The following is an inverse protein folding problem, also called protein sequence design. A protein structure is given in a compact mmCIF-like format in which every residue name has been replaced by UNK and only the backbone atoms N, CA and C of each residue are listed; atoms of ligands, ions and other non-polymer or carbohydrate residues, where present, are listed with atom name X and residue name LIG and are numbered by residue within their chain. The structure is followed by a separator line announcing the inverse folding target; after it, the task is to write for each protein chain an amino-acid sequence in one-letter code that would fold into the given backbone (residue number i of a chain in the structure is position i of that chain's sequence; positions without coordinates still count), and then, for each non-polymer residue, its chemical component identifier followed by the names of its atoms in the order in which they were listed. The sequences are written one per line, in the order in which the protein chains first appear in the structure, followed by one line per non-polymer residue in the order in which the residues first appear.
data_IF_428445078935
#
_entry.id   IF_428445078935
#
_cell.length_a   1.000
_cell.length_b   1.000
_cell.length_c   1.000
_cell.angle_alpha   90.00
_cell.angle_beta   90.00
_cell.angle_gamma   90.00
#
_symmetry.space_group_name_H-M   'P 1'
#
loop_
_entity.id
_entity.type
_entity.pdbx_description
1 polymer ?
#
# COMPACT_ATOMS: atom_id res chain seq x y z
N UNK A 1 23.39 -1.18 -8.47
CA UNK A 1 24.56 -1.60 -7.48
C UNK A 1 23.90 -1.49 -5.99
N UNK A 2 22.84 -0.05 -5.93
CA UNK A 2 22.62 -0.31 -4.59
C UNK A 2 21.74 -0.97 -4.34
N UNK A 3 20.39 -1.52 -5.02
CA UNK A 3 19.96 -2.31 -4.57
C UNK A 3 19.94 -3.77 -4.37
N UNK A 4 21.07 -3.82 -4.82
CA UNK A 4 21.49 -5.15 -4.33
C UNK A 4 22.35 -5.15 -3.37
N UNK A 5 23.07 -4.19 -2.98
CA UNK A 5 23.93 -4.08 -1.47
C UNK A 5 22.55 -4.28 -0.41
N UNK A 6 21.58 -3.41 -0.83
CA UNK A 6 20.49 -3.38 0.43
C UNK A 6 19.97 -4.78 0.34
N UNK A 7 19.22 -5.34 -0.53
CA UNK A 7 19.10 -6.84 -0.44
C UNK A 7 19.98 -8.07 0.35
N UNK A 8 21.29 -7.70 -0.24
CA UNK A 8 22.02 -8.81 1.16
C UNK A 8 22.10 -8.31 2.45
N UNK A 9 22.13 -7.00 2.90
CA UNK A 9 22.03 -6.29 4.22
C UNK A 9 20.76 -6.86 4.68
N UNK A 10 19.80 -6.63 4.19
CA UNK A 10 18.40 -6.40 4.53
C UNK A 10 17.70 -8.01 4.78
N UNK A 11 18.61 -9.20 4.07
CA UNK A 11 18.24 -10.38 3.88
C UNK A 11 16.42 -10.48 2.83
N UNK A 12 15.95 -9.59 2.12
CA UNK A 12 14.33 -9.14 2.26
C UNK A 12 14.70 -9.06 0.23
N UNK A 13 14.04 -9.79 -0.42
CA UNK A 13 14.63 -9.85 -1.99
C UNK A 13 13.10 -8.82 -2.68
N UNK A 14 12.36 -8.48 -1.74
CA UNK A 14 11.34 -7.92 -2.71
C UNK A 14 11.00 -6.46 -2.96
N UNK A 15 12.39 -5.53 -2.66
CA UNK A 15 12.55 -4.81 -3.38
C UNK A 15 13.25 -4.90 -4.49
N UNK A 16 14.42 -5.85 -4.55
CA UNK A 16 14.92 -6.04 -5.79
C UNK A 16 13.92 -6.96 -6.84
N UNK A 17 12.58 -7.48 -7.09
CA UNK A 17 11.98 -8.29 -7.41
C UNK A 17 11.11 -7.46 -8.20
N UNK A 18 10.81 -6.29 -7.31
CA UNK A 18 9.95 -5.29 -7.43
C UNK A 18 10.26 -4.15 -8.59
N UNK A 19 12.06 -4.15 -8.43
CA UNK A 19 12.86 -3.38 -9.00
C UNK A 19 13.22 -4.15 -10.49
N UNK A 20 14.02 -5.26 -10.48
CA UNK A 20 13.52 -6.62 -11.88
C UNK A 20 12.19 -6.24 -12.74
N UNK A 21 10.88 -6.14 -12.57
CA UNK A 21 9.87 -6.28 -12.94
C UNK A 21 9.26 -5.12 -13.18
N UNK A 22 9.70 -3.46 -12.88
CA UNK A 22 9.72 -2.34 -13.02
C UNK A 22 10.89 -2.45 -14.20
N UNK A 23 11.86 -2.75 -14.62
CA UNK A 23 13.02 -2.58 -15.49
C UNK A 23 12.43 -3.45 -16.84
N UNK A 24 12.42 -4.68 -16.55
CA UNK A 24 11.60 -5.91 -17.40
C UNK A 24 10.21 -4.82 -18.42
N UNK A 25 9.33 -4.01 -17.27
CA UNK A 25 8.34 -3.51 -17.86
C UNK A 25 8.42 -2.51 -18.97
N UNK A 26 9.31 -2.08 -19.59
CA UNK A 26 10.12 -0.92 -20.36
C UNK A 26 8.75 -0.58 -22.01
N UNK A 27 8.87 -1.61 -22.65
CA UNK A 27 7.52 -1.65 -23.40
C UNK A 27 5.93 -1.90 -23.65
N UNK A 28 5.68 -2.04 -22.02
CA UNK A 28 4.52 -3.00 -21.74
C UNK A 28 3.27 -1.41 -21.65
N UNK A 29 2.43 -2.35 -22.34
CA UNK A 29 0.71 -1.55 -22.68
C UNK A 29 0.41 -1.86 -21.04
N UNK A 30 0.40 -0.19 -20.29
CA UNK A 30 -0.34 -0.27 -19.19
C UNK A 30 -1.42 -0.48 -19.19
N UNK A 31 -2.22 -0.13 -20.00
CA UNK A 31 -4.04 -0.21 -19.98
C UNK A 31 -4.23 -1.83 -20.16
N UNK A 32 -3.88 -2.53 -21.42
CA UNK A 32 -3.77 -3.75 -21.29
C UNK A 32 -3.73 -4.72 -20.09
N UNK A 33 -2.09 -4.06 -19.99
CA UNK A 33 -1.96 -4.91 -18.54
C UNK A 33 -2.49 -4.65 -17.21
N UNK A 34 -3.08 -3.81 -17.08
CA UNK A 34 -4.01 -3.30 -15.68
C UNK A 34 -5.60 -4.28 -16.19
N UNK A 35 -6.03 -4.28 -17.24
CA UNK A 35 -7.13 -4.68 -17.87
C UNK A 35 -7.27 -6.65 -17.34
N UNK A 36 -5.87 -6.96 -17.73
CA UNK A 36 -5.38 -8.46 -17.66
C UNK A 36 -5.06 -9.01 -16.29
N UNK A 37 -4.83 -7.75 -15.35
CA UNK A 37 -4.95 -8.39 -13.96
C UNK A 37 -5.58 -8.11 -12.87
N UNK A 38 -6.69 -7.41 -13.86
CA UNK A 38 -7.99 -6.93 -13.52
C UNK A 38 -8.82 -7.99 -13.40
N UNK A 39 -8.96 -8.78 -14.65
CA UNK A 39 -9.73 -10.08 -14.73
C UNK A 39 -9.36 -11.37 -13.79
N UNK A 40 -7.93 -11.44 -13.96
CA UNK A 40 -7.14 -12.33 -13.15
C UNK A 40 -7.26 -12.10 -11.82
N UNK A 41 -7.26 -11.51 -11.59
CA UNK A 41 -7.75 -10.90 -9.73
C UNK A 41 -8.84 -11.73 -9.62
N UNK A 42 -10.12 -10.87 -10.20
CA UNK A 42 -11.27 -11.78 -9.76
C UNK A 42 -11.49 -12.79 -10.23
N UNK A 43 -10.98 -13.53 -11.16
CA UNK A 43 -10.80 -15.38 -11.24
C UNK A 43 -10.42 -15.78 -10.11
N UNK A 44 -8.98 -15.65 -9.22
CA UNK A 44 -8.52 -15.67 -8.09
C UNK A 44 -9.05 -15.88 -7.19
N UNK A 45 -9.63 -14.32 -7.13
CA UNK A 45 -10.92 -14.06 -5.79
C UNK A 45 -11.73 -15.07 -6.15
N UNK A 46 -12.17 -15.75 -6.84
CA UNK A 46 -13.23 -16.09 -6.65
C UNK A 46 -13.30 -17.78 -6.57
N UNK A 47 -11.89 -18.41 -7.16
CA UNK A 47 -11.76 -19.51 -6.67
C UNK A 47 -11.14 -19.48 -5.62
N UNK A 48 -10.57 -18.82 -4.75
CA UNK A 48 -10.09 -18.81 -3.15
C UNK A 48 -11.41 -19.18 -2.67
N UNK A 49 -12.27 -18.18 -2.87
CA UNK A 49 -13.71 -17.84 -2.20
C UNK A 49 -14.17 -19.40 -2.29
N UNK A 50 -14.75 -19.69 -3.32
CA UNK A 50 -15.38 -20.87 -3.65
C UNK A 50 -14.68 -22.40 -3.26
N UNK A 51 -13.30 -21.89 -3.33
CA UNK A 51 -12.42 -23.22 -2.82
C UNK A 51 -12.46 -23.68 -0.95
N UNK A 52 -12.46 -21.96 -0.62
CA UNK A 52 -13.55 -22.11 0.74
C UNK A 52 -14.47 -22.38 1.24
N UNK A 53 -15.66 -22.34 0.55
CA UNK A 53 -16.74 -22.70 0.47
C UNK A 53 -16.99 -24.60 0.32
N UNK A 54 -15.87 -24.88 -0.18
CA UNK A 54 -16.13 -26.31 -0.59
C UNK A 54 -15.33 -26.57 0.40
N UNK A 55 -14.13 -26.30 1.16
CA UNK A 55 -13.83 -26.94 2.46
C UNK A 55 -12.36 -27.14 1.94
N UNK A 56 -11.73 -26.99 1.24
CA UNK A 56 -10.19 -27.31 0.34
C UNK A 56 -9.58 -26.26 1.50
N UNK A 57 -10.00 -24.92 1.52
CA UNK A 57 -9.01 -23.92 1.72
C UNK A 57 -9.19 -23.93 3.59
N UNK A 58 -8.24 -24.13 4.50
CA UNK A 58 -8.56 -23.65 5.77
C UNK A 58 -8.73 -22.33 6.04
N UNK A 59 -9.86 -22.28 6.89
CA UNK A 59 -10.25 -20.60 7.85
C UNK A 59 -9.42 -20.10 8.84
N UNK A 60 -8.55 -19.14 8.89
CA UNK A 60 -7.47 -18.96 9.85
C UNK A 60 -8.87 -18.04 10.15
N UNK A 61 -9.28 -18.11 11.94
CA UNK A 61 -9.73 -17.13 12.81
C UNK A 61 -8.92 -16.32 13.27
N UNK A 62 -8.45 -15.22 13.38
CA UNK A 62 -8.31 -14.02 14.69
C UNK A 62 -9.02 -14.01 15.52
N UNK A 63 -8.48 -13.46 16.54
CA UNK A 63 -9.36 -13.20 17.88
C UNK A 63 -8.61 -11.88 18.52
N UNK A 64 -9.23 -10.98 17.73
CA UNK A 64 -8.64 -9.14 18.56
C UNK A 64 -8.69 -9.16 20.00
N UNK A 65 -7.97 -8.62 20.52
CA UNK A 65 -7.74 -7.99 22.32
C UNK A 65 -9.10 -7.62 22.56
N UNK A 66 -10.54 -7.16 21.41
CA UNK A 66 -12.07 -6.37 21.94
C UNK A 66 -12.37 -8.07 21.74
N UNK A 67 -12.62 -8.88 21.20
CA UNK A 67 -13.00 -9.82 21.18
C UNK A 67 -13.92 -10.14 19.59
N UNK A 68 -13.41 -9.01 18.66
CA UNK A 68 -13.75 -9.65 17.32
C UNK A 68 -13.44 -10.71 16.66
N UNK A 69 -13.98 -11.13 16.13
CA UNK A 69 -13.86 -12.62 15.07
C UNK A 69 -13.63 -12.46 13.99
N UNK A 70 -12.24 -12.61 13.34
CA UNK A 70 -11.79 -12.25 12.15
C UNK A 70 -11.48 -13.48 11.39
N UNK A 71 -12.55 -13.80 10.49
CA UNK A 71 -12.02 -14.97 9.41
C UNK A 71 -11.45 -14.59 8.03
N UNK A 72 -10.33 -15.78 7.95
CA UNK A 72 -9.68 -15.59 7.00
C UNK A 72 -10.20 -15.40 5.50
N UNK A 73 -11.31 -16.27 5.55
CA UNK A 73 -12.58 -16.38 4.11
C UNK A 73 -11.35 -17.50 2.71
N UNK A 74 -9.86 -18.13 3.60
CA UNK A 74 -9.58 -19.06 2.84
C UNK A 74 -8.13 -18.45 2.15
N UNK A 75 -8.19 -17.49 2.96
CA UNK A 75 -6.75 -16.50 2.47
C UNK A 75 -5.80 -17.17 3.86
N UNK A 76 -4.14 -16.57 3.63
CA UNK A 76 -3.40 -17.02 4.91
C UNK A 76 -3.60 -15.92 5.97
N UNK A 77 -4.56 -14.73 5.68
CA UNK A 77 -4.28 -13.99 6.84
C UNK A 77 -5.75 -13.46 6.53
N UNK A 78 -6.30 -12.80 7.56
CA UNK A 78 -7.65 -12.02 7.32
C UNK A 78 -7.44 -10.83 6.77
N UNK A 79 -6.41 -9.83 6.98
CA UNK A 79 -6.41 -8.29 6.01
C UNK A 79 -6.51 -8.64 4.44
N UNK A 80 -5.94 -9.87 3.84
CA UNK A 80 -5.82 -10.32 2.99
C UNK A 80 -6.93 -10.22 1.82
N UNK A 81 -7.96 -10.60 2.38
CA UNK A 81 -9.26 -10.41 1.04
C UNK A 81 -9.86 -9.15 1.11
N UNK A 82 -10.10 -7.96 2.29
CA UNK A 82 -10.01 -6.53 1.75
C UNK A 82 -8.86 -5.83 1.30
N UNK A 83 -7.94 -6.31 1.21
CA UNK A 83 -6.60 -6.24 0.87
C UNK A 83 -7.36 -6.46 -0.87
N UNK A 84 -7.14 -7.27 -1.51
CA UNK A 84 -7.07 -7.90 -2.94
C UNK A 84 -8.72 -7.05 -3.45
N UNK A 85 -9.55 -6.82 -2.68
CA UNK A 85 -11.08 -6.61 -3.10
C UNK A 85 -10.49 -4.97 -2.89
N UNK A 86 -10.15 -4.47 -2.53
CA UNK A 86 -9.84 -2.91 -1.84
C UNK A 86 -8.98 -2.78 -3.58
N UNK A 87 -7.42 -3.41 -3.96
CA UNK A 87 -6.83 -4.13 -4.79
C UNK A 87 -7.85 -3.65 -6.47
N UNK A 88 -8.63 -4.28 -6.40
CA UNK A 88 -9.44 -5.03 -7.68
C UNK A 88 -10.43 -3.69 -7.90
N UNK A 89 -10.86 -2.85 -6.38
CA UNK A 89 -11.79 -1.98 -6.40
C UNK A 89 -11.01 -0.49 -7.50
N UNK A 90 -9.68 -0.29 -6.88
CA UNK A 90 -8.37 0.57 -7.58
C UNK A 90 -8.31 0.16 -9.32
N UNK A 91 -8.57 -0.96 -9.33
CA UNK A 91 -7.85 -1.46 -10.64
C UNK A 91 -9.66 -1.33 -11.80
N UNK A 92 -10.13 -1.49 -11.18
CA UNK A 92 -12.42 -1.01 -11.83
C UNK A 92 -11.60 0.22 -11.98
N UNK A 93 -11.79 1.30 -11.17
CA UNK A 93 -11.67 2.71 -11.31
C UNK A 93 -10.81 3.21 -12.31
N UNK A 94 -9.61 2.44 -12.52
CA UNK A 94 -8.51 3.13 -13.50
C UNK A 94 -9.03 2.64 -15.03
N UNK A 95 -9.43 1.29 -15.18
CA UNK A 95 -10.43 0.91 -16.38
C UNK A 95 -11.63 1.83 -17.12
N UNK A 96 -12.08 1.93 -15.62
CA UNK A 96 -13.50 2.78 -16.10
C UNK A 96 -13.41 4.28 -16.58
N UNK A 97 -11.85 4.84 -16.25
CA UNK A 97 -11.51 6.21 -16.14
C UNK A 97 -12.34 6.84 -16.57
N UNK A 98 -12.93 7.06 -18.09
CA UNK A 98 -13.19 7.69 -18.78
C UNK A 98 -14.57 7.90 -18.50
N UNK A 99 -15.47 7.11 -17.78
CA UNK A 99 -17.11 6.86 -17.63
C UNK A 99 -16.64 6.76 -16.10
N UNK A 100 -16.15 7.22 -15.29
CA UNK A 100 -16.28 7.27 -13.66
C UNK A 100 -17.61 8.26 -13.25
N UNK A 101 -18.64 7.27 -12.68
CA UNK A 101 -19.85 8.15 -11.80
C UNK A 101 -19.68 7.52 -10.61
N UNK A 102 -20.67 8.04 -9.55
CA UNK A 102 -20.88 7.29 -8.53
C UNK A 102 -22.10 6.30 -8.69
N UNK A 103 -22.82 6.70 -9.87
CA UNK A 103 -23.78 5.01 -9.97
C UNK A 103 -23.16 3.75 -10.32
N UNK A 104 -22.25 4.09 -11.13
CA UNK A 104 -21.16 2.92 -11.56
C UNK A 104 -20.64 2.12 -10.47
N UNK A 105 -20.10 2.73 -9.25
CA UNK A 105 -19.70 2.25 -8.28
C UNK A 105 -20.50 2.22 -7.20
N UNK A 106 -22.08 2.15 -6.93
CA UNK A 106 -22.67 2.08 -5.99
C UNK A 106 -22.57 0.69 -5.37
N UNK A 107 -22.20 -0.81 -6.50
CA UNK A 107 -21.97 -2.23 -5.87
C UNK A 107 -20.79 -2.36 -5.09
N UNK A 108 -20.27 -1.31 -4.84
CA UNK A 108 -18.84 -1.45 -3.65
C UNK A 108 -19.29 -1.47 -2.27
N UNK A 109 -20.50 -0.52 -2.26
CA UNK A 109 -21.09 0.00 -0.94
C UNK A 109 -20.88 -1.84 0.29
N UNK A 110 -21.73 -2.62 -0.58
CA UNK A 110 -21.94 -3.64 -0.07
C UNK A 110 -20.78 -4.63 0.24
N UNK A 111 -20.16 -4.58 -0.24
CA UNK A 111 -18.49 -4.87 -0.92
C UNK A 111 -17.80 -4.28 0.99
N UNK A 112 -18.07 -3.00 0.95
CA UNK A 112 -17.43 -2.76 1.88
C UNK A 112 -17.59 -3.48 3.67
N UNK A 113 -19.38 -3.68 3.68
CA UNK A 113 -20.11 -4.24 4.59
C UNK A 113 -19.44 -5.64 5.13
N UNK A 114 -19.28 -6.37 3.73
CA UNK A 114 -18.73 -7.76 3.86
C UNK A 114 -17.44 -7.45 4.21
N UNK A 115 -16.48 -6.77 4.09
CA UNK A 115 -15.16 -6.87 4.55
C UNK A 115 -14.89 -6.33 6.02
N UNK A 116 -15.63 -5.53 6.49
CA UNK A 116 -16.28 -5.26 7.83
C UNK A 116 -16.75 -6.21 8.56
N UNK A 117 -17.38 -7.28 8.38
CA UNK A 117 -18.70 -8.15 9.06
C UNK A 117 -17.27 -9.37 9.08
N UNK A 118 -16.87 -9.45 8.18
CA UNK A 118 -16.05 -11.13 8.05
C UNK A 118 -14.68 -11.19 8.44
N UNK A 119 -13.82 -9.69 8.22
CA UNK A 119 -12.19 -9.35 8.24
C UNK A 119 -11.89 -8.98 8.78
N UNK A 120 -12.50 -8.00 9.33
CA UNK A 120 -12.70 -6.18 9.87
C UNK A 120 -11.05 -5.73 9.50
N UNK A 121 -11.33 -5.35 8.61
CA UNK A 121 -9.95 -5.29 7.89
C UNK A 121 -10.03 -3.75 7.66
N UNK A 122 -10.04 -3.05 8.87
CA UNK A 122 -9.88 -1.38 9.03
C UNK A 122 -9.59 -0.99 7.75
N UNK A 123 -7.66 -1.27 7.36
CA UNK A 123 -7.50 -0.47 6.60
C UNK A 123 -7.89 -0.58 5.47
N UNK A 124 -8.38 -1.37 4.59
CA UNK A 124 -8.70 -1.37 3.33
C UNK A 124 -10.28 -0.86 3.20
N UNK A 125 -10.71 -0.78 4.20
CA UNK A 125 -12.44 0.08 4.54
C UNK A 125 -12.13 1.40 4.50
N UNK A 126 -10.85 1.95 4.94
CA UNK A 126 -10.52 3.40 4.93
C UNK A 126 -10.45 4.17 3.54
N UNK A 127 -9.35 3.11 3.01
CA UNK A 127 -9.28 3.13 1.54
C UNK A 127 -10.79 3.32 0.53
N UNK A 128 -11.58 2.67 0.78
CA UNK A 128 -12.93 2.42 0.06
C UNK A 128 -13.46 3.16 0.40
N UNK A 129 -13.92 3.99 1.50
CA UNK A 129 -14.34 5.27 1.99
C UNK A 129 -13.81 6.44 1.43
N UNK A 130 -12.68 6.59 1.20
CA UNK A 130 -11.72 7.73 0.75
C UNK A 130 -11.96 7.59 -1.17
N UNK A 131 -12.06 6.41 -1.59
CA UNK A 131 -12.50 6.60 -2.80
C UNK A 131 -13.73 6.97 -2.98
N UNK A 132 -14.82 6.02 -2.12
CA UNK A 132 -16.48 7.31 -2.11
C UNK A 132 -16.40 8.48 -2.00
N UNK A 133 -15.72 9.55 -1.28
CA UNK A 133 -15.48 10.63 -1.20
C UNK A 133 -15.40 11.14 -2.01
N UNK A 134 -13.54 10.84 -3.00
CA UNK A 134 -13.33 11.12 -4.29
C UNK A 134 -14.44 11.18 -5.65
N UNK A 135 -15.21 10.13 -5.36
CA UNK A 135 -16.60 10.07 -6.53
C UNK A 135 -16.99 11.07 -6.67
N UNK A 136 -17.78 11.34 -5.35
CA UNK A 136 -18.65 12.39 -5.15
C UNK A 136 -17.90 13.52 -4.80
N UNK A 137 -16.91 14.10 -4.99
CA UNK A 137 -16.00 15.25 -4.93
C UNK A 137 -15.59 15.39 -6.42
N UNK A 138 -15.59 14.04 -7.02
CA UNK A 138 -15.36 14.15 -8.76
C UNK A 138 -16.58 15.09 -9.36
N UNK A 139 -17.88 14.00 -8.81
CA UNK A 139 -19.19 14.14 -9.36
C UNK A 139 -19.35 15.93 -9.08
N UNK A 140 -18.96 17.04 -8.20
CA UNK A 140 -19.58 18.24 -7.94
C UNK A 140 -18.32 19.16 -8.26
N UNK A 141 -17.22 18.48 -8.47
CA UNK A 141 -16.17 19.74 -8.53
C UNK A 141 -15.26 19.75 -10.24
N UNK A 142 -15.32 17.95 -10.74
CA UNK A 142 -14.25 17.48 -11.41
C UNK A 142 -12.89 16.98 -11.15
N UNK A 143 -11.97 17.51 -11.71
CA UNK A 143 -10.78 17.32 -11.35
C UNK A 143 -10.42 18.36 -10.82
N UNK A 144 -10.72 19.80 -10.17
CA UNK A 144 -10.28 21.05 -10.16
C UNK A 144 -9.59 20.73 -8.21
N UNK A 145 -9.82 20.06 -7.63
CA UNK A 145 -9.29 19.76 -6.93
C UNK A 145 -7.68 19.45 -6.82
N UNK A 146 -7.76 18.83 -7.77
CA UNK A 146 -6.45 18.24 -8.19
C UNK A 146 -5.02 19.56 -8.69
N UNK A 147 -6.08 20.62 -9.15
CA UNK A 147 -4.94 21.76 -9.40
C UNK A 147 -4.74 22.67 -8.45
N UNK A 148 -5.70 22.36 -7.22
CA UNK A 148 -5.29 23.49 -6.50
C UNK A 148 -3.87 23.32 -6.06
N UNK A 149 -3.08 24.26 -5.86
CA UNK A 149 -1.55 24.48 -5.41
C UNK A 149 -1.03 23.36 -4.29
N UNK A 150 -2.02 23.58 -3.61
CA UNK A 150 -1.67 23.07 -1.92
C UNK A 150 -1.91 21.54 -1.99
N UNK A 151 -3.29 21.00 -2.84
CA UNK A 151 -3.70 19.57 -2.68
C UNK A 151 -2.40 18.71 -3.45
N UNK A 152 -1.68 19.57 -4.54
CA UNK A 152 -0.64 19.14 -5.30
C UNK A 152 0.51 19.17 -4.52
N UNK A 153 0.61 19.93 -3.63
CA UNK A 153 1.71 19.78 -2.66
C UNK A 153 1.93 18.59 -2.18
N UNK A 154 0.93 18.62 -1.32
CA UNK A 154 0.73 17.76 -0.44
C UNK A 154 0.45 16.25 -1.54
N UNK A 155 0.21 16.09 -2.03
CA UNK A 155 0.30 14.69 -3.01
C UNK A 155 1.16 14.42 -3.39
N UNK A 156 2.01 15.57 -4.09
CA UNK A 156 2.94 15.30 -4.63
C UNK A 156 4.50 14.71 -3.22
N UNK A 157 4.45 15.64 -2.33
CA UNK A 157 4.74 15.14 -1.42
C UNK A 157 4.42 14.16 -0.65
N UNK A 158 3.83 13.68 -0.61
CA UNK A 158 2.62 12.39 0.05
C UNK A 158 3.69 11.58 1.24
N UNK A 159 4.37 10.76 0.43
CA UNK A 159 5.25 10.21 1.07
C UNK A 159 6.56 10.33 2.51
N UNK A 160 6.96 11.44 2.13
CA UNK A 160 7.51 12.48 2.99
C UNK A 160 7.10 12.78 4.00
N UNK A 161 5.80 13.60 3.59
CA UNK A 161 4.69 13.79 4.64
C UNK A 161 4.28 12.57 5.83
N UNK A 162 3.64 11.51 5.20
CA UNK A 162 3.72 10.19 5.96
C UNK A 162 4.65 10.00 6.52
N UNK A 163 5.86 9.86 6.08
CA UNK A 163 6.98 9.34 7.13
C UNK A 163 7.48 9.90 8.44
N UNK A 164 7.41 11.88 8.09
CA UNK A 164 7.32 12.86 9.02
C UNK A 164 6.40 12.68 9.96
N UNK A 165 4.77 12.36 9.39
CA UNK A 165 3.73 12.35 10.53
C UNK A 165 4.11 11.37 11.40
N UNK A 166 4.69 9.81 10.73
CA UNK A 166 4.75 8.56 11.69
C UNK A 166 5.86 9.10 12.77
N UNK A 167 6.73 9.83 11.81
CA UNK A 167 7.94 9.72 13.54
C UNK A 167 7.74 10.90 14.45
N UNK A 168 6.75 12.35 13.93
CA UNK A 168 5.85 12.80 15.00
C UNK A 168 5.49 12.02 16.24
N UNK A 169 4.13 11.51 15.19
CA UNK A 169 3.36 10.72 16.27
C UNK A 169 4.13 9.62 16.78
N UNK A 170 5.42 9.06 16.42
CA UNK A 170 6.14 7.88 17.17
C UNK A 170 7.43 9.11 18.37
N UNK A 171 7.50 10.43 18.20
CA UNK A 171 8.02 11.07 18.94
C UNK A 171 7.13 11.40 20.18
N UNK A 172 6.00 11.88 20.15
CA UNK A 172 4.98 11.95 20.94
C UNK A 172 4.70 10.73 21.95
N UNK A 173 4.68 9.37 21.17
CA UNK A 173 4.88 8.04 22.13
C UNK A 173 5.94 7.37 22.93
N UNK A 174 7.15 8.06 22.35
CA UNK A 174 8.09 7.68 23.38
C UNK A 174 8.83 8.71 24.24
N UNK A 175 8.11 10.46 24.61
CA UNK A 175 7.54 11.27 25.14
C UNK A 175 6.74 10.85 26.36
N UNK A 176 6.05 9.74 26.02
CA UNK A 176 4.87 9.44 27.11
C UNK A 176 3.70 10.60 27.15
N UNK A 177 3.62 11.37 26.53
CA UNK A 177 2.54 12.65 26.11
C UNK A 177 1.27 11.68 26.08
N UNK A 178 0.05 12.17 26.54
CA UNK A 178 -1.28 11.81 26.70
C UNK A 178 -1.57 11.64 25.04
N UNK A 179 -1.31 12.60 24.59
CA UNK A 179 -1.23 12.47 23.01
C UNK A 179 -0.77 11.23 22.22
N UNK A 180 0.65 11.02 22.67
CA UNK A 180 1.08 10.17 21.79
C UNK A 180 0.62 8.29 22.13
N UNK A 181 0.25 8.59 23.01
CA UNK A 181 -0.47 7.17 24.24
C UNK A 181 -1.49 6.91 23.30
N UNK A 182 -2.33 8.02 23.15
CA UNK A 182 -3.65 7.70 22.59
C UNK A 182 -3.53 7.44 21.14
N UNK A 183 -2.83 8.06 20.47
CA UNK A 183 -2.26 7.56 18.84
C UNK A 183 -2.34 6.33 18.75
N UNK A 184 -1.46 5.80 19.72
CA UNK A 184 -0.88 4.20 19.71
C UNK A 184 -1.98 3.43 19.98
N UNK A 185 -3.24 3.89 21.03
CA UNK A 185 -3.96 2.96 20.86
C UNK A 185 -5.08 3.10 19.44
N UNK A 186 -5.41 4.12 19.29
CA UNK A 186 -5.65 4.30 17.64
C UNK A 186 -5.14 3.79 16.26
N UNK A 187 -3.79 3.79 16.41
CA UNK A 187 -3.16 2.66 15.35
C UNK A 187 -3.20 1.28 15.92
N UNK A 188 -3.68 0.59 16.69
CA UNK A 188 -3.49 -0.53 16.92
C UNK A 188 -2.33 -1.26 17.57
N UNK A 189 -1.47 -0.11 18.50
CA UNK A 189 -0.35 -0.94 19.03
C UNK A 189 1.09 -0.55 17.44
N UNK A 190 0.76 -0.02 16.85
CA UNK A 190 1.87 0.16 15.55
C UNK A 190 2.80 1.37 15.95
N UNK A 191 2.55 2.08 17.02
CA UNK A 191 3.49 2.60 17.35
C UNK A 191 4.44 2.10 18.07
N UNK A 192 4.09 1.34 19.08
CA UNK A 192 4.52 0.37 19.89
C UNK A 192 5.37 -0.53 19.39
N UNK A 193 4.93 -1.21 18.08
CA UNK A 193 6.08 -2.29 17.47
C UNK A 193 7.07 -1.10 16.73
N UNK A 194 6.70 -0.18 16.17
CA UNK A 194 7.78 0.67 15.67
C UNK A 194 8.68 1.16 16.65
N UNK A 195 8.62 1.10 17.95
CA UNK A 195 9.64 1.80 18.93
C UNK A 195 10.58 0.53 18.98
N UNK A 196 9.82 -0.52 19.75
CA UNK A 196 10.03 -1.84 19.50
C UNK A 196 11.40 -2.12 19.20
N UNK A 197 10.74 -2.15 17.51
CA UNK A 197 11.91 -2.46 16.34
C UNK A 197 13.62 -1.39 16.16
N UNK A 198 13.04 -0.12 16.31
CA UNK A 198 14.09 0.70 16.94
C UNK A 198 14.51 0.74 17.59
N UNK A 199 14.35 -0.06 19.05
CA UNK A 199 15.58 -0.35 20.34
C UNK A 199 16.46 -1.84 20.20
N UNK A 200 15.60 -2.38 19.46
CA UNK A 200 16.12 -3.98 19.02
C UNK A 200 17.27 -3.47 17.73
N UNK A 201 16.74 -3.07 16.61
CA UNK A 201 17.88 -3.34 15.32
C UNK A 201 18.63 -2.01 15.44
N UNK A 202 18.15 -0.62 15.99
CA UNK A 202 18.31 0.56 15.46
C UNK A 202 17.98 1.10 13.99
N UNK A 203 18.62 2.14 13.92
CA UNK A 203 17.96 2.80 12.08
C UNK A 203 19.62 2.85 11.74
N UNK A 204 19.58 2.27 10.29
CA UNK A 204 20.73 2.15 9.73
C UNK A 204 21.04 2.80 8.15
N UNK A 205 21.81 3.07 7.56
CA UNK A 205 22.06 3.62 6.72
C UNK A 205 21.29 2.77 5.27
N UNK A 206 21.82 1.63 5.42
CA UNK A 206 21.85 0.23 4.90
C UNK A 206 20.66 -0.72 5.04
N UNK A 207 20.44 -0.48 6.42
CA UNK A 207 18.97 -1.51 6.54
C UNK A 207 19.77 -2.73 7.73
N UNK A 208 18.51 -3.41 8.20
CA UNK A 208 19.23 -4.98 8.65
C UNK A 208 17.82 -5.42 8.75
N UNK A 209 18.17 -6.82 9.13
CA UNK A 209 17.19 -7.67 8.83
C UNK A 209 16.35 -7.99 10.07
N UNK A 210 15.36 -7.53 10.02
CA UNK A 210 14.08 -7.65 10.74
C UNK A 210 13.33 -9.51 11.01
N UNK A 211 13.73 -9.44 12.32
CA UNK A 211 12.94 -10.76 12.78
C UNK A 211 11.31 -10.46 12.53
N UNK A 212 10.81 -10.47 11.69
CA UNK A 212 9.32 -10.35 12.05
C UNK A 212 8.85 -11.90 12.04
N UNK A 213 7.84 -11.89 13.14
CA UNK A 213 7.03 -13.34 13.76
C UNK A 213 5.62 -13.21 12.94
N UNK A 214 5.30 -13.87 11.99
CA UNK A 214 4.49 -14.11 11.13
C UNK A 214 3.45 -14.38 12.22
N UNK A 215 1.76 -14.07 11.75
CA UNK A 215 0.67 -14.82 12.88
C UNK A 215 0.64 -16.46 12.87
N UNK A 216 1.19 -17.01 11.65
CA UNK A 216 1.31 -18.34 11.25
C UNK A 216 2.39 -18.88 12.14
N UNK A 217 3.27 -18.00 11.93
CA UNK A 217 4.68 -18.87 12.93
C UNK A 217 4.21 -18.41 14.07
N UNK A 218 3.61 -17.48 14.95
CA UNK A 218 3.32 -17.21 16.03
C UNK A 218 2.32 -18.41 17.04
N UNK A 219 1.37 -18.44 15.98
CA UNK A 219 0.65 -19.89 16.33
C UNK A 219 1.67 -21.52 16.12
N UNK A 220 1.98 -21.58 15.47
CA UNK A 220 3.15 -22.73 15.75
C UNK A 220 4.06 -22.66 16.83
N UNK A 221 4.67 -21.17 16.87
CA UNK A 221 5.90 -21.23 17.99
C UNK A 221 5.03 -21.18 19.29
N UNK A 222 3.91 -21.12 19.70
CA UNK A 222 3.08 -20.05 20.83
C UNK A 222 3.91 -19.18 21.53
N UNK A 223 3.98 -17.83 20.25
CA UNK A 223 4.40 -16.66 20.90
C UNK A 223 4.24 -15.64 20.07
N UNK A 224 4.02 -14.36 20.60
CA UNK A 224 3.43 -12.95 20.12
C UNK A 224 3.88 -13.42 18.70
N UNK A 225 3.13 -12.33 18.12
CA UNK A 225 3.17 -12.08 16.76
C UNK A 225 3.75 -10.74 16.87
N UNK A 226 5.01 -10.46 15.91
CA UNK A 226 5.89 -8.92 15.82
C UNK A 226 5.76 -8.95 14.75
N UNK A 227 5.66 -7.69 14.16
CA UNK A 227 5.70 -6.88 13.03
C UNK A 227 5.37 -5.50 13.13
N UNK A 228 6.21 -5.18 11.89
CA UNK A 228 6.20 -3.24 11.76
C UNK A 228 4.64 -2.86 10.55
N UNK A 229 3.64 -2.67 11.27
CA UNK A 229 2.76 -2.71 10.15
C UNK A 229 2.53 -1.19 9.44
N UNK A 230 3.21 -0.63 9.09
CA UNK A 230 4.00 0.69 8.51
C UNK A 230 5.03 0.58 7.36
N UNK A 231 4.57 1.00 6.30
CA UNK A 231 5.92 0.69 4.87
C UNK A 231 6.75 1.30 5.31
N UNK A 232 6.36 2.75 5.90
CA UNK A 232 7.60 4.12 5.94
C UNK A 232 9.31 3.37 6.92
N UNK A 233 8.56 2.95 8.24
CA UNK A 233 9.17 2.61 9.11
C UNK A 233 9.46 0.91 8.69
N UNK A 234 8.63 0.37 7.90
CA UNK A 234 9.23 -1.28 7.39
C UNK A 234 10.58 -0.89 6.86
N UNK A 235 10.75 -0.02 5.45
CA UNK A 235 11.67 0.55 4.61
C UNK A 235 12.97 0.94 5.57
N UNK A 236 12.40 1.96 6.27
CA UNK A 236 13.39 2.66 7.12
C UNK A 236 14.92 1.37 7.98
N UNK A 237 13.64 0.36 8.17
CA UNK A 237 14.37 -0.46 9.26
C UNK A 237 14.93 -1.38 8.54
N UNK A 238 13.92 -1.83 7.54
CA UNK A 238 15.05 -3.23 6.80
C UNK A 238 15.80 -2.64 5.64
N UNK A 239 15.69 -2.04 4.80
CA UNK A 239 16.03 -1.01 3.78
C UNK A 239 17.45 -0.04 4.38
N UNK A 240 16.65 0.73 5.46
CA UNK A 240 17.76 2.03 5.81
C UNK A 240 17.33 2.85 5.11
N UNK A 241 17.85 4.40 6.08
CA UNK A 241 17.07 5.62 5.68
C UNK A 241 17.97 5.95 3.99
N UNK A 242 18.74 5.33 3.49
CA UNK A 242 19.11 5.99 2.17
C UNK A 242 18.09 5.68 1.21
N UNK A 243 17.77 4.22 1.07
CA UNK A 243 16.92 3.92 0.43
C UNK A 243 14.99 4.48 0.92
N UNK A 244 14.65 4.79 2.09
CA UNK A 244 13.61 5.54 2.24
C UNK A 244 13.68 6.99 1.78
N UNK A 245 14.83 7.65 1.72
CA UNK A 245 14.70 8.63 1.22
C UNK A 245 14.50 8.47 -0.69
N UNK A 246 15.30 7.97 -1.06
CA UNK A 246 15.25 7.66 -2.64
C UNK A 246 13.82 7.22 -2.94
N UNK A 247 13.38 6.26 -2.41
CA UNK A 247 12.13 6.09 -2.93
C UNK A 247 11.20 7.39 -2.73
N UNK A 248 10.70 7.93 -1.74
CA UNK A 248 10.35 9.24 -1.63
C UNK A 248 10.87 10.30 -2.69
N UNK A 249 12.29 10.03 -3.38
CA UNK A 249 12.01 10.79 -4.09
C UNK A 249 11.15 10.42 -5.61
N UNK A 250 11.42 8.73 -5.56
CA UNK A 250 11.16 7.83 -6.74
C UNK A 250 9.15 8.47 -6.86
N UNK A 251 8.78 8.22 -5.91
CA UNK A 251 6.90 8.44 -5.84
C UNK A 251 6.77 10.26 -6.06
N UNK A 252 7.77 10.94 -5.68
CA UNK A 252 7.71 12.84 -5.48
C UNK A 252 7.82 12.94 -7.44
N UNK A 253 8.57 12.54 -7.73
CA UNK A 253 9.26 12.36 -9.34
C UNK A 253 7.75 11.49 -10.13
N UNK A 254 7.15 10.50 -9.83
CA UNK A 254 6.22 9.97 -10.49
C UNK A 254 5.06 10.92 -10.22
N UNK A 255 4.32 11.45 -9.22
CA UNK A 255 3.64 12.35 -9.10
C UNK A 255 3.60 13.79 -9.95
N UNK A 256 4.78 14.19 -9.92
CA UNK A 256 5.20 15.04 -11.07
C UNK A 256 4.97 15.00 -12.36
N UNK A 257 5.29 14.14 -12.69
CA UNK A 257 5.00 13.52 -13.99
C UNK A 257 3.56 13.16 -14.50
N UNK A 258 2.88 12.79 -13.59
CA UNK A 258 1.46 12.43 -13.41
C UNK A 258 0.33 13.64 -13.73
N UNK A 259 1.22 14.52 -12.48
CA UNK A 259 0.43 16.17 -12.82
C UNK A 259 0.87 16.46 -14.29
N UNK A 260 1.92 16.56 -15.00
CA UNK A 260 2.04 17.26 -16.25
C UNK A 260 1.11 16.81 -17.13
N UNK A 261 1.08 14.85 -17.01
CA UNK A 261 0.07 14.73 -17.85
C UNK A 261 -1.15 14.22 -17.42
N UNK A 262 -1.73 14.95 -16.60
CA UNK A 262 -3.40 15.57 -15.90
C UNK A 262 -3.61 14.08 -16.18
N UNK A 263 -3.02 13.08 -15.45
CA UNK A 263 -3.42 11.80 -15.09
C UNK A 263 -3.98 11.60 -13.93
N UNK A 264 -5.23 12.27 -13.30
CA UNK A 264 -5.30 12.72 -12.09
C UNK A 264 -5.66 11.16 -11.29
N UNK A 265 -6.90 10.64 -11.82
CA UNK A 265 -6.95 8.99 -11.67
C UNK A 265 -5.84 8.17 -10.81
N UNK A 266 -4.79 8.67 -12.00
CA UNK A 266 -3.29 7.63 -11.51
C UNK A 266 -2.97 8.20 -10.17
N UNK A 267 -3.36 9.82 -10.25
CA UNK A 267 -2.10 10.10 -8.58
C UNK A 267 -3.33 9.66 -7.99
N UNK A 268 -4.88 9.79 -7.95
CA UNK A 268 -5.58 9.49 -6.91
C UNK A 268 -5.31 8.48 -6.31
N UNK A 269 -5.42 7.02 -6.76
CA UNK A 269 -4.67 5.54 -6.60
C UNK A 269 -2.96 5.43 -6.39
N UNK A 270 -2.67 5.49 -6.55
CA UNK A 270 -0.92 6.22 -6.20
C UNK A 270 -1.22 6.75 -4.14
N UNK A 271 -2.18 7.94 -4.29
CA UNK A 271 -2.21 8.57 -3.40
C UNK A 271 -2.99 7.82 -1.95
N UNK A 272 -3.78 7.14 -2.18
CA UNK A 272 -4.61 6.55 -1.59
C UNK A 272 -3.63 5.13 -1.48
N UNK A 273 -3.05 4.70 -2.29
CA UNK A 273 -1.85 3.86 -1.71
C UNK A 273 -1.05 4.14 -0.80
N UNK A 274 -0.59 5.12 -0.89
CA UNK A 274 0.45 6.21 0.45
C UNK A 274 -0.33 6.48 1.23
N UNK A 275 -1.26 6.58 1.41
CA UNK A 275 -2.35 6.70 2.91
C UNK A 275 -2.25 4.84 3.10
N UNK A 276 -2.51 4.11 2.55
CA UNK A 276 -2.43 2.74 2.98
C UNK A 276 -1.59 2.08 3.58
N UNK A 277 -0.16 2.60 2.98
CA UNK A 277 1.02 2.29 3.55
C UNK A 277 1.73 2.75 4.91
N UNK A 278 0.36 3.78 5.98
CA UNK A 278 0.66 4.24 6.88
C UNK A 278 0.39 2.88 8.33
N UNK A 279 -0.38 2.00 7.24
CA UNK A 279 -0.95 0.81 7.93
C UNK A 279 -0.64 -0.50 7.67
N UNK A 280 0.23 -0.62 6.51
CA UNK A 280 0.43 -2.04 6.08
C UNK A 280 1.88 -1.92 5.20
N UNK A 281 2.40 -2.88 4.75
CA UNK A 281 4.08 -2.94 4.33
C UNK A 281 4.11 -3.89 3.22
N UNK A 282 2.72 -4.07 2.60
CA UNK A 282 3.31 -4.85 1.21
C UNK A 282 2.86 -4.18 -0.17
N UNK A 283 3.02 -3.04 0.26
CA UNK A 283 2.63 -1.89 -1.39
C UNK A 283 3.78 -1.82 -2.18
N UNK A 284 5.00 -2.24 -1.51
CA UNK A 284 6.13 -2.31 -2.35
C UNK A 284 6.43 -3.40 -3.04
N UNK A 285 5.84 -4.52 -2.52
CA UNK A 285 5.39 -6.12 -3.29
C UNK A 285 4.77 -5.50 -4.59
N UNK A 286 5.33 -5.95 -5.69
CA UNK A 286 5.18 -5.69 -7.43
C UNK A 286 3.82 -6.76 -7.57
N UNK A 287 4.18 -7.86 -6.72
CA UNK A 287 3.26 -8.82 -6.80
C UNK A 287 1.72 -9.00 -6.07
N UNK A 288 1.74 -7.75 -5.29
CA UNK A 288 0.53 -7.13 -4.62
C UNK A 288 -0.17 -5.84 -5.23
N UNK A 289 0.99 -4.81 -5.78
CA UNK A 289 0.55 -3.81 -5.80
C UNK A 289 1.64 -3.69 -7.80
N UNK A 290 0.31 -4.07 -8.52
CA UNK A 290 0.83 -3.50 -10.11
C UNK A 290 1.09 -2.01 -10.37
N UNK A 291 0.63 -1.02 -9.68
CA UNK A 291 0.82 0.78 -10.09
C UNK A 291 1.83 0.57 -10.13
N UNK A 292 3.27 -0.09 -9.44
CA UNK A 292 4.58 0.22 -9.31
C UNK A 292 4.89 0.05 -10.38
N UNK A 293 4.30 -0.43 -11.52
CA UNK A 293 5.05 -0.57 -13.13
C UNK A 293 4.72 0.97 -13.67
N UNK A 294 4.03 1.62 -12.77
CA UNK A 294 3.77 3.09 -13.40
C UNK A 294 5.28 4.15 -13.50
N UNK A 295 6.35 3.56 -12.29
CA UNK A 295 7.43 3.77 -12.38
C UNK A 295 8.40 3.77 -13.61
N UNK A 296 8.01 2.85 -14.19
CA UNK A 296 8.68 2.69 -15.85
C UNK A 296 8.42 4.12 -16.67
N UNK A 297 7.63 4.89 -15.90
CA UNK A 297 7.47 6.41 -16.96
C UNK A 297 8.85 7.09 -16.61
N UNK A 298 9.20 6.90 -15.44
CA UNK A 298 10.60 8.05 -14.97
C UNK A 298 11.65 7.41 -15.54
N UNK A 299 12.25 6.20 -15.55
CA UNK A 299 12.90 5.46 -15.94
C UNK A 299 13.45 5.40 -17.64
N UNK A 300 12.14 5.34 -18.62
CA UNK A 300 12.23 5.51 -20.11
C UNK A 300 11.84 6.73 -20.65
N UNK A 301 11.10 7.84 -20.33
CA UNK A 301 10.68 8.78 -21.00
C UNK A 301 11.62 9.70 -20.96
N UNK A 302 12.42 9.62 -20.35
CA UNK A 302 13.76 10.83 -20.32
C UNK A 302 14.29 10.65 -21.55
N UNK A 303 14.37 9.50 -22.49
CA UNK A 303 15.43 9.09 -23.40
C UNK A 303 14.36 9.51 -24.64
N UNK A 304 13.14 9.98 -24.95
CA UNK A 304 12.48 10.20 -26.11
C UNK A 304 12.51 11.28 -26.40
N UNK A 305 13.17 12.26 -25.39
CA UNK A 305 13.44 13.85 -25.87
C UNK A 305 15.08 14.04 -26.50
N UNK A 306 15.57 13.12 -26.86
CA UNK A 306 17.00 13.18 -27.52
C UNK A 306 16.89 12.48 -29.03
N UNK A 307 16.39 11.74 -28.95
CA UNK A 307 16.42 11.07 -30.53
C UNK A 307 15.56 12.15 -31.92
N UNK A 308 14.96 13.30 -31.33
CA UNK A 308 14.43 13.81 -32.23
C UNK A 308 14.64 15.22 -33.12
N UNK A 309 15.69 15.24 -32.55
CA UNK A 309 16.85 16.53 -33.22
C UNK A 309 18.19 16.03 -34.08
N UNK A 310 17.93 14.98 -34.62
CA UNK A 310 18.80 14.70 -35.58
C UNK A 310 18.42 14.66 -36.93
#
# INVERSE_FOLDING_TARGET
MLILIVTKYSSNSTLLKTWLVILAAKDLELEKFIKFVFNWSICFLTLVILSYFFGITDNYIDIRLDGTYRSSMGFAHPNTFGYIVMIISLLRLYIIKDNINFTNSIFLIPVIFIIDYFCNSRSAIIILILFYIFLLAKGLTGFRIFENKIVKFIIRNSFFIFLFLTVFMLFEYRNGTGLGLKLNDILSKRLYWINYFINDTGISLFGKPLQITTVKQAALLNSNYSGVDNLYFFVMLNYGSIITVAIGFFFNRLFKKLYEEKNYIMIFILFMLNIYALMETNILNISLNFYLIYFCKILYDSKKKVIKNE
#
